data_IF_024943668255
#
_entry.id   IF_024943668255
#
_cell.length_a   1.000
_cell.length_b   1.000
_cell.length_c   1.000
_cell.angle_alpha   90.00
_cell.angle_beta   90.00
_cell.angle_gamma   90.00
#
_symmetry.space_group_name_H-M   'P 1'
#
loop_
_entity.id
_entity.type
_entity.pdbx_description
1 polymer ?
#
# COMPACT_ATOMS: atom_id res chain seq x y z
N UNK A 1 -10.58 12.74 -53.88
CA UNK A 1 -10.86 12.21 -54.73
C UNK A 1 -10.20 10.40 -53.68
N UNK A 2 -10.59 10.56 -52.40
CA UNK A 2 -10.77 8.99 -51.59
C UNK A 2 -11.61 8.17 -51.23
N UNK A 3 -13.02 8.89 -51.30
CA UNK A 3 -14.28 8.43 -51.32
C UNK A 3 -14.48 7.02 -52.11
N UNK A 4 -13.96 6.46 -52.79
CA UNK A 4 -14.56 5.50 -53.61
C UNK A 4 -13.44 3.60 -53.30
N UNK A 5 -12.63 3.66 -52.60
CA UNK A 5 -12.40 2.95 -51.77
C UNK A 5 -13.21 1.68 -51.00
N UNK A 6 -13.51 2.64 -50.10
CA UNK A 6 -14.42 2.19 -48.41
C UNK A 6 -16.05 1.55 -49.23
N UNK A 7 -16.39 1.72 -50.09
CA UNK A 7 -17.03 1.40 -50.58
C UNK A 7 -17.78 -0.23 -51.42
N UNK A 8 -16.44 -0.48 -51.55
CA UNK A 8 -16.44 -2.08 -51.65
C UNK A 8 -16.50 -2.65 -51.17
N UNK A 9 -15.61 -2.92 -49.93
CA UNK A 9 -15.94 -3.52 -48.55
C UNK A 9 -17.37 -3.78 -47.99
N UNK A 10 -18.20 -2.82 -48.07
CA UNK A 10 -19.49 -3.49 -47.24
C UNK A 10 -20.50 -3.41 -48.19
N UNK A 11 -20.70 -3.87 -49.74
CA UNK A 11 -21.09 -4.39 -50.48
C UNK A 11 -21.40 -6.10 -50.58
N UNK A 12 -20.15 -6.74 -49.76
CA UNK A 12 -19.82 -7.99 -50.66
C UNK A 12 -20.00 -8.86 -49.42
N UNK A 13 -20.12 -7.82 -47.96
CA UNK A 13 -20.54 -8.85 -46.70
C UNK A 13 -21.87 -7.73 -46.24
N UNK A 14 -22.88 -8.23 -46.51
CA UNK A 14 -24.06 -7.58 -45.57
C UNK A 14 -24.28 -7.09 -44.47
N UNK A 15 -23.33 -6.44 -43.44
CA UNK A 15 -23.64 -5.61 -42.51
C UNK A 15 -23.71 -4.39 -42.47
N UNK A 16 -25.08 -4.35 -41.91
CA UNK A 16 -25.80 -3.00 -41.34
C UNK A 16 -25.54 -2.11 -40.20
N UNK A 17 -24.73 -0.78 -40.26
CA UNK A 17 -23.46 -0.28 -39.32
C UNK A 17 -24.48 -0.10 -37.77
N UNK A 18 -25.65 -0.63 -37.79
CA UNK A 18 -26.07 -0.30 -36.68
C UNK A 18 -26.51 -1.57 -35.67
N UNK A 19 -25.15 -2.45 -35.75
CA UNK A 19 -24.84 -3.87 -34.55
C UNK A 19 -23.61 -3.18 -34.38
N UNK A 20 -22.57 -2.26 -34.07
CA UNK A 20 -21.61 -1.43 -32.96
C UNK A 20 -22.10 -1.32 -31.66
N UNK A 21 -23.24 -0.74 -31.59
CA UNK A 21 -23.61 0.31 -30.28
C UNK A 21 -24.12 -0.32 -29.07
N UNK A 22 -24.62 -1.69 -29.66
CA UNK A 22 -25.64 -2.62 -28.78
C UNK A 22 -24.83 -3.74 -28.03
N UNK A 23 -23.15 -4.02 -28.33
CA UNK A 23 -22.49 -5.04 -27.39
C UNK A 23 -21.91 -4.17 -26.18
N UNK A 24 -21.53 -2.75 -25.89
CA UNK A 24 -20.94 -2.13 -25.25
C UNK A 24 -21.82 -1.90 -23.89
N UNK A 25 -23.17 -2.34 -24.24
CA UNK A 25 -24.48 -2.88 -22.41
C UNK A 25 -23.94 -3.72 -22.15
N UNK A 26 -23.59 -4.74 -23.26
CA UNK A 26 -23.62 -6.11 -22.27
C UNK A 26 -22.29 -6.32 -21.34
N UNK A 27 -21.29 -6.16 -21.86
CA UNK A 27 -20.06 -6.04 -21.29
C UNK A 27 -19.99 -4.94 -19.87
N UNK A 28 -20.44 -4.12 -19.85
CA UNK A 28 -21.16 -3.54 -18.59
C UNK A 28 -21.32 -3.98 -17.27
N UNK A 29 -22.27 -5.12 -16.98
CA UNK A 29 -22.43 -5.90 -16.48
C UNK A 29 -21.30 -6.77 -15.28
N UNK A 30 -20.54 -7.24 -15.40
CA UNK A 30 -19.72 -8.08 -15.40
C UNK A 30 -18.43 -7.47 -14.56
N UNK A 31 -18.49 -6.39 -13.98
CA UNK A 31 -17.52 -5.64 -13.52
C UNK A 31 -17.56 -4.69 -12.31
N UNK A 32 -18.97 -4.75 -11.74
CA UNK A 32 -19.13 -3.82 -10.62
C UNK A 32 -19.02 -4.45 -9.14
N UNK A 33 -17.53 -4.16 -8.82
CA UNK A 33 -17.07 -4.86 -7.16
C UNK A 33 -17.59 -4.29 -6.74
N UNK A 34 -18.48 -4.91 -5.48
CA UNK A 34 -19.23 -4.31 -4.18
C UNK A 34 -18.24 -3.91 -3.49
N UNK A 35 -18.13 -2.79 -3.15
CA UNK A 35 -16.99 -2.25 -1.99
C UNK A 35 -16.01 -0.96 -2.42
N UNK A 36 -16.90 0.09 -1.70
CA UNK A 36 -16.27 1.66 -2.65
C UNK A 36 -15.17 2.09 -2.04
N UNK A 37 -14.47 2.40 -2.35
CA UNK A 37 -12.66 3.24 -2.02
C UNK A 37 -13.08 4.23 -1.47
N UNK A 38 -14.27 4.93 -0.91
CA UNK A 38 -14.47 5.99 -0.50
C UNK A 38 -13.73 5.85 1.76
N UNK A 39 -13.49 4.38 1.65
CA UNK A 39 -12.65 4.40 3.06
C UNK A 39 -10.95 4.81 3.06
N UNK A 40 -10.47 4.45 2.33
CA UNK A 40 -9.19 4.75 1.42
C UNK A 40 -8.68 5.65 2.46
N UNK A 41 -7.31 5.60 3.32
CA UNK A 41 -7.10 6.19 3.78
C UNK A 41 -7.69 7.09 5.34
N UNK A 42 -8.71 6.90 5.46
CA UNK A 42 -9.96 7.44 6.57
C UNK A 42 -8.75 7.41 8.03
N UNK A 43 -8.01 6.20 8.43
CA UNK A 43 -7.48 6.32 9.30
C UNK A 43 -5.94 7.25 9.51
N UNK A 44 -5.80 7.10 8.46
CA UNK A 44 -4.24 7.86 8.05
C UNK A 44 -4.58 9.23 8.54
N UNK A 45 -5.56 9.98 7.76
CA UNK A 45 -6.17 11.38 7.62
C UNK A 45 -6.35 12.08 9.34
N UNK A 46 -6.73 10.68 10.16
CA UNK A 46 -7.84 11.09 11.42
C UNK A 46 -6.83 11.40 12.56
N UNK A 47 -5.36 10.45 12.21
CA UNK A 47 -4.94 10.49 13.39
C UNK A 47 -3.81 11.90 12.97
N UNK A 48 -3.36 12.58 14.36
CA UNK A 48 -2.77 13.79 14.51
C UNK A 48 -1.20 13.61 13.72
N UNK A 49 -0.72 14.42 13.22
CA UNK A 49 0.42 14.30 12.60
C UNK A 49 1.64 14.48 13.14
N UNK A 50 1.96 13.68 14.54
CA UNK A 50 3.37 14.20 15.28
C UNK A 50 4.41 13.90 14.53
N UNK A 51 5.23 15.35 14.89
CA UNK A 51 6.49 15.51 14.34
C UNK A 51 6.83 14.67 14.93
N UNK A 52 8.50 13.86 14.01
CA UNK A 52 9.53 13.26 14.75
C UNK A 52 10.67 14.39 16.32
N UNK A 53 10.51 14.11 17.15
CA UNK A 53 11.50 14.24 17.70
C UNK A 53 12.83 14.37 17.70
N UNK A 54 13.77 15.20 18.10
CA UNK A 54 15.20 15.00 17.98
C UNK A 54 16.12 13.96 18.81
N UNK A 55 16.82 12.72 17.87
CA UNK A 55 16.81 12.25 18.86
C UNK A 55 17.90 11.76 18.39
N UNK A 56 19.29 11.55 19.24
CA UNK A 56 20.55 11.72 18.88
C UNK A 56 20.73 10.38 18.39
N UNK A 57 21.72 10.65 17.41
CA UNK A 57 21.85 9.69 16.40
C UNK A 57 22.48 8.09 17.09
N UNK A 58 22.38 7.22 17.43
CA UNK A 58 23.05 6.21 18.41
C UNK A 58 24.43 5.65 16.54
N UNK A 59 25.56 5.25 17.44
CA UNK A 59 26.29 4.61 16.86
C UNK A 59 26.28 3.33 16.36
N UNK A 60 26.75 3.35 15.26
CA UNK A 60 26.76 1.64 14.03
C UNK A 60 27.92 0.90 14.77
N UNK A 61 27.76 0.04 13.79
CA UNK A 61 28.62 -1.07 14.10
C UNK A 61 29.26 -1.38 15.30
N UNK A 62 30.51 -1.45 15.26
CA UNK A 62 31.40 -2.45 16.59
C UNK A 62 30.92 -1.62 18.06
N UNK A 63 30.77 -0.44 17.68
CA UNK A 63 30.74 0.85 18.82
C UNK A 63 29.29 0.06 19.88
N UNK A 64 28.08 -0.02 18.22
CA UNK A 64 26.51 -0.01 18.84
C UNK A 64 27.07 -2.06 19.82
N UNK A 65 27.57 -2.13 18.93
CA UNK A 65 27.58 -3.83 19.57
C UNK A 65 28.35 -3.93 20.82
N UNK A 66 29.52 -2.88 21.35
CA UNK A 66 29.81 -3.12 22.49
C UNK A 66 28.93 -2.48 23.49
N UNK A 67 27.87 -1.46 23.67
CA UNK A 67 27.20 -0.78 23.91
C UNK A 67 26.17 -1.89 24.61
N UNK A 68 25.63 -3.01 23.30
CA UNK A 68 24.25 -3.94 23.47
C UNK A 68 24.98 -4.92 24.38
N UNK A 69 26.27 -5.34 24.80
CA UNK A 69 27.13 -6.61 25.13
C UNK A 69 26.80 -6.09 26.84
N UNK A 70 27.68 -4.50 26.77
CA UNK A 70 27.45 -4.25 28.09
C UNK A 70 26.16 -4.34 29.19
N UNK A 71 24.80 -3.39 28.27
CA UNK A 71 24.25 -3.52 28.82
C UNK A 71 23.07 -4.60 29.09
N UNK A 72 23.55 -5.76 28.32
CA UNK A 72 23.10 -6.89 28.57
C UNK A 72 23.46 -7.74 29.58
N UNK A 73 25.15 -7.92 29.80
CA UNK A 73 25.50 -8.58 30.46
C UNK A 73 26.61 -8.28 31.57
N UNK A 74 27.16 -7.12 31.21
CA UNK A 74 28.11 -6.39 32.25
C UNK A 74 27.69 -5.81 33.19
N UNK A 75 26.46 -4.70 33.00
CA UNK A 75 25.89 -3.59 33.76
C UNK A 75 24.59 -4.49 34.06
N UNK A 76 24.08 -5.47 33.48
CA UNK A 76 22.70 -6.27 33.93
C UNK A 76 23.15 -7.53 35.04
N UNK A 77 22.70 -6.31 36.36
CA UNK A 77 22.86 -7.51 37.45
C UNK A 77 21.58 -7.89 37.69
N UNK A 78 21.84 -9.33 37.64
CA UNK A 78 20.19 -9.90 38.10
C UNK A 78 19.98 -10.02 39.63
N UNK A 79 19.25 -9.16 39.55
CA UNK A 79 18.86 -8.65 41.29
C UNK A 79 18.11 -9.68 41.91
N UNK A 80 17.35 -9.78 42.86
CA UNK A 80 16.03 -10.73 43.03
C UNK A 80 15.10 -10.64 42.78
N UNK A 81 14.20 -11.46 42.24
CA UNK A 81 13.24 -11.12 41.39
C UNK A 81 13.00 -11.97 39.80
N UNK A 82 12.20 -11.60 39.33
CA UNK A 82 11.42 -11.87 37.68
C UNK A 82 12.50 -10.94 37.01
N UNK A 83 13.27 -11.52 36.21
CA UNK A 83 14.32 -10.76 34.94
C UNK A 83 13.01 -9.99 34.33
N UNK A 84 13.58 -8.08 34.61
CA UNK A 84 12.68 -7.66 33.69
C UNK A 84 13.44 -6.91 32.08
N UNK A 85 12.40 -7.22 31.26
CA UNK A 85 12.38 -6.76 29.80
C UNK A 85 12.61 -5.09 29.66
N UNK A 86 13.78 -5.11 28.49
CA UNK A 86 14.55 -3.88 27.73
C UNK A 86 13.62 -3.09 27.74
N UNK A 87 12.24 -3.33 27.70
CA UNK A 87 11.08 -2.30 26.85
C UNK A 87 10.34 -2.38 28.06
N UNK A 88 10.52 -2.80 29.37
CA UNK A 88 9.05 -2.99 30.47
C UNK A 88 8.69 -0.98 30.48
N UNK A 89 7.16 -0.93 30.11
CA UNK A 89 7.15 0.20 30.31
C UNK A 89 5.57 -0.17 32.32
N UNK A 90 6.64 -0.43 33.44
CA UNK A 90 5.73 -0.32 34.25
C UNK A 90 5.82 0.90 34.75
N UNK A 91 4.71 1.49 35.52
CA UNK A 91 4.04 2.82 36.00
C UNK A 91 5.01 3.05 37.25
#
# INVERSE_FOLDING_TARGET
>A
MGKLFSNAYSILFGVSPNMCETLNDLLWIAGKVHGSLARAGKVRGQTPKVAKQDKKKKPRGRAHKRMQYNRRFVTAVVGFGKKRGPNSSEK
#
